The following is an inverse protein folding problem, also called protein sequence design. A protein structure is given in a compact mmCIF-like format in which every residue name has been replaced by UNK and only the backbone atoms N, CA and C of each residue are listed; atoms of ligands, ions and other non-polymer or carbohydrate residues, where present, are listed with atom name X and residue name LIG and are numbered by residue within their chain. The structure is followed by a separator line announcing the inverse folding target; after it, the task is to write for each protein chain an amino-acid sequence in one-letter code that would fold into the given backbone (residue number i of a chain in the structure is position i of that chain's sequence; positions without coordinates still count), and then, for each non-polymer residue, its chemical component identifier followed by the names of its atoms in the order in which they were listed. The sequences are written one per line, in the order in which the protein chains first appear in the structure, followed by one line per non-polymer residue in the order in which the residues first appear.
data_IF_909143203470
#
_entry.id   IF_909143203470
#
_cell.length_a   1.000
_cell.length_b   1.000
_cell.length_c   1.000
_cell.angle_alpha   90.00
_cell.angle_beta   90.00
_cell.angle_gamma   90.00
#
_symmetry.space_group_name_H-M   'P 1'
#
loop_
_entity.id
_entity.type
_entity.pdbx_description
1 polymer ?
#
# COMPACT_ATOMS: atom_id res chain seq x y z
N UNK A 1 -13.57 1.73 -11.92
CA UNK A 1 -12.16 1.66 -11.42
C UNK A 1 -10.92 2.42 -11.38
N UNK A 2 -10.38 2.28 -12.57
CA UNK A 2 -8.87 2.84 -12.76
C UNK A 2 -9.58 4.67 -12.79
N UNK A 3 -10.57 5.02 -13.43
CA UNK A 3 -10.85 6.38 -13.57
C UNK A 3 -10.72 6.98 -12.12
N UNK A 4 -11.17 6.62 -10.94
CA UNK A 4 -11.21 6.89 -9.76
C UNK A 4 -9.67 7.26 -9.20
N UNK A 5 -9.11 5.81 -9.78
CA UNK A 5 -8.13 6.22 -8.63
C UNK A 5 -6.98 7.14 -9.26
N UNK A 6 -7.01 7.22 -10.83
CA UNK A 6 -6.21 8.08 -11.13
C UNK A 6 -7.09 9.67 -11.26
N UNK A 7 -8.04 10.07 -10.84
CA UNK A 7 -8.72 11.35 -10.71
C UNK A 7 -8.07 11.83 -9.17
N UNK A 8 -8.45 10.63 -8.49
CA UNK A 8 -8.30 11.27 -6.83
C UNK A 8 -6.49 11.42 -6.65
N UNK A 9 -5.51 11.32 -7.81
CA UNK A 9 -4.04 11.72 -7.81
C UNK A 9 -4.10 12.61 -8.84
N UNK A 10 -4.58 12.68 -9.54
CA UNK A 10 -4.68 13.88 -10.59
C UNK A 10 -5.35 15.88 -9.87
N UNK A 11 -5.83 15.31 -8.58
CA UNK A 11 -6.58 16.49 -7.66
C UNK A 11 -5.62 16.85 -6.62
N UNK A 12 -4.78 16.10 -6.52
CA UNK A 12 -3.42 16.09 -5.63
C UNK A 12 -1.90 16.60 -6.15
N UNK A 13 -2.36 16.83 -7.67
CA UNK A 13 -1.41 17.29 -8.28
C UNK A 13 0.01 15.72 -8.73
N UNK A 14 -0.65 15.23 -8.67
CA UNK A 14 0.38 13.51 -8.74
C UNK A 14 -0.48 13.17 -9.89
N UNK A 15 0.24 12.49 -10.45
CA UNK A 15 0.12 11.43 -11.91
C UNK A 15 0.47 9.97 -12.01
N UNK A 16 -0.70 9.29 -11.76
CA UNK A 16 -0.15 7.73 -11.79
C UNK A 16 -1.08 6.72 -12.86
N UNK A 17 -0.60 5.74 -13.20
CA UNK A 17 -0.27 4.77 -14.46
C UNK A 17 -1.30 3.54 -13.75
N UNK A 18 -2.44 3.47 -14.27
CA UNK A 18 -3.68 2.32 -14.16
C UNK A 18 -3.89 1.13 -14.81
N UNK A 19 -3.39 0.04 -15.13
CA UNK A 19 -3.68 -0.49 -16.25
C UNK A 19 -4.77 -1.26 -15.69
N UNK A 20 -5.75 -1.86 -16.29
CA UNK A 20 -7.02 -3.01 -15.87
C UNK A 20 -6.56 -3.95 -16.96
N UNK A 21 -6.58 -5.41 -16.85
CA UNK A 21 -6.20 -6.24 -17.10
C UNK A 21 -7.50 -7.52 -17.26
N UNK A 22 -8.35 -7.50 -17.81
CA UNK A 22 -9.42 -8.27 -18.20
C UNK A 22 -9.14 -9.90 -18.26
N UNK A 23 -8.95 -10.94 -17.03
CA UNK A 23 -8.52 -12.31 -17.07
C UNK A 23 -9.48 -12.92 -17.29
N UNK A 24 -11.47 -12.41 -17.67
CA UNK A 24 -12.49 -13.17 -17.65
C UNK A 24 -13.19 -14.19 -16.94
N UNK A 25 -13.93 -14.78 -16.89
CA UNK A 25 -14.85 -15.02 -15.34
C UNK A 25 -13.55 -16.27 -14.96
N UNK A 26 -13.59 -16.42 -13.58
CA UNK A 26 -13.05 -17.50 -12.70
C UNK A 26 -13.41 -18.33 -12.05
N UNK A 27 -13.94 -19.34 -12.42
CA UNK A 27 -14.79 -20.79 -11.82
C UNK A 27 -15.14 -20.80 -10.54
N UNK A 28 -13.78 -20.80 -9.77
CA UNK A 28 -13.70 -21.43 -8.33
C UNK A 28 -14.35 -19.99 -7.40
N UNK A 29 -14.33 -18.43 -7.86
CA UNK A 29 -14.93 -17.61 -7.42
C UNK A 29 -16.52 -17.20 -7.70
N UNK A 30 -16.77 -17.98 -9.64
CA UNK A 30 -18.11 -17.50 -10.15
C UNK A 30 -17.80 -15.58 -10.14
N UNK A 31 -16.79 -15.09 -10.48
CA UNK A 31 -17.18 -13.90 -10.70
C UNK A 31 -15.57 -13.21 -11.73
N UNK A 32 -16.61 -12.24 -12.82
CA UNK A 32 -15.29 -12.26 -13.86
C UNK A 32 -14.28 -11.27 -12.79
N UNK A 33 -12.83 -11.80 -13.29
CA UNK A 33 -11.53 -11.35 -12.87
C UNK A 33 -10.84 -10.30 -13.14
N UNK A 34 -10.77 -8.78 -12.29
CA UNK A 34 -9.87 -8.19 -13.70
C UNK A 34 -8.76 -7.77 -12.54
N UNK A 35 -7.51 -8.04 -12.83
CA UNK A 35 -6.35 -7.61 -12.37
C UNK A 35 -5.71 -6.10 -12.35
N UNK A 36 -5.67 -5.43 -11.24
CA UNK A 36 -5.32 -4.01 -11.42
C UNK A 36 -3.82 -3.80 -11.46
N UNK A 37 -2.39 -3.59 -12.68
CA UNK A 37 -1.49 -2.92 -12.38
C UNK A 37 -1.47 -1.47 -11.85
N UNK A 38 -0.70 -1.30 -11.47
CA UNK A 38 0.11 -0.21 -11.20
C UNK A 38 1.45 0.04 -11.30
N UNK A 39 1.90 1.30 -11.40
CA UNK A 39 3.32 1.67 -11.35
C UNK A 39 3.86 2.47 -9.83
N UNK A 40 2.86 2.53 -8.97
CA UNK A 40 2.71 2.86 -7.94
C UNK A 40 3.68 1.77 -7.11
N UNK A 41 4.10 2.80 -5.83
CA UNK A 41 5.53 1.73 -4.98
C UNK A 41 4.39 2.16 -4.05
N UNK A 42 4.32 0.70 -3.17
CA UNK A 42 2.96 0.75 -1.81
C UNK A 42 1.81 1.65 -1.46
N UNK A 43 1.35 1.85 -3.06
CA UNK A 43 0.23 2.46 -2.64
C UNK A 43 0.76 4.21 -2.88
N UNK A 44 2.08 4.58 -3.40
CA UNK A 44 2.47 6.00 -3.18
C UNK A 44 2.93 5.99 -4.77
N UNK A 45 2.32 7.19 -5.64
CA UNK A 45 2.77 7.76 -6.70
C UNK A 45 4.65 7.82 -6.76
N UNK A 46 5.17 7.34 -7.51
CA UNK A 46 6.97 7.87 -7.83
C UNK A 46 6.98 8.96 -7.76
N UNK A 47 6.51 9.81 -8.34
CA UNK A 47 6.81 11.11 -8.30
C UNK A 47 6.55 11.70 -7.22
N UNK A 48 6.10 11.41 -6.20
CA UNK A 48 5.82 11.69 -4.16
C UNK A 48 6.78 11.30 -3.70
N UNK A 49 8.09 10.19 -3.62
CA UNK A 49 9.21 10.10 -3.28
C UNK A 49 10.14 11.05 -3.65
N UNK A 50 9.87 11.33 -4.76
CA UNK A 50 11.25 11.88 -5.68
C UNK A 50 11.05 13.78 -4.89
N UNK A 51 9.98 13.79 -4.74
CA UNK A 51 9.69 15.02 -3.77
C UNK A 51 10.12 15.36 -2.28
N UNK A 52 9.91 14.13 -1.47
CA UNK A 52 10.23 13.44 -0.30
C UNK A 52 11.95 13.17 0.14
N UNK A 53 12.44 12.82 -1.19
CA UNK A 53 13.64 12.47 -1.37
C UNK A 53 14.87 13.66 -1.22
N UNK A 54 14.44 15.62 -1.67
CA UNK A 54 14.96 16.23 -1.44
C UNK A 54 15.21 16.39 -0.12
N UNK A 55 14.48 16.38 0.87
CA UNK A 55 14.79 16.66 2.25
C UNK A 55 15.28 15.56 2.58
N UNK A 56 16.51 15.49 2.43
CA UNK A 56 17.52 14.27 3.20
C UNK A 56 17.62 15.24 4.38
N UNK A 57 16.71 14.56 4.99
CA UNK A 57 16.73 14.88 6.67
C UNK A 57 17.00 13.48 7.11
N UNK A 58 18.03 13.33 7.84
CA UNK A 58 18.69 11.83 8.41
C UNK A 58 17.52 11.73 9.42
N UNK A 59 16.87 10.17 9.08
CA UNK A 59 16.37 9.56 10.16
C UNK A 59 16.86 9.62 11.19
N UNK A 60 16.17 10.19 12.39
CA UNK A 60 16.66 10.53 13.54
C UNK A 60 16.20 9.01 14.62
N UNK A 61 17.30 8.45 15.04
CA UNK A 61 16.99 7.15 15.47
C UNK A 61 16.03 7.47 16.85
N UNK A 62 15.88 8.13 17.21
CA UNK A 62 14.58 8.03 18.31
C UNK A 62 13.17 7.60 18.19
N UNK A 63 13.14 7.68 17.02
CA UNK A 63 11.50 7.21 16.68
C UNK A 63 11.21 5.99 16.45
N UNK A 64 12.22 4.89 16.81
CA UNK A 64 11.97 3.46 16.74
C UNK A 64 11.07 3.43 18.22
N UNK A 65 9.70 3.20 17.78
CA UNK A 65 8.53 2.75 19.20
C UNK A 65 9.19 1.48 19.65
N UNK A 66 9.80 1.23 21.14
CA UNK A 66 10.07 0.28 21.51
C UNK A 66 9.15 -0.05 21.58
N UNK A 67 8.91 -1.32 21.24
CA UNK A 67 7.82 -2.46 21.32
C UNK A 67 7.92 -3.08 22.58
N UNK A 68 7.34 -2.88 23.47
CA UNK A 68 7.47 -3.21 24.80
C UNK A 68 6.60 -4.77 24.76
N UNK A 69 7.56 -6.02 24.72
CA UNK A 69 7.62 -7.35 25.02
C UNK A 69 6.24 -8.00 25.87
N UNK A 70 5.50 -7.40 26.15
CA UNK A 70 4.28 -7.84 27.34
C UNK A 70 2.93 -8.47 26.74
N UNK A 71 3.15 -8.97 25.65
CA UNK A 71 2.04 -10.14 24.96
C UNK A 71 2.54 -11.14 25.47
N UNK A 72 3.25 -11.78 27.06
CA UNK A 72 2.76 -12.84 27.30
C UNK A 72 1.75 -13.65 27.26
N UNK A 73 1.25 -14.26 26.74
CA UNK A 73 -0.17 -15.13 26.48
C UNK A 73 0.30 -16.03 27.48
N UNK A 74 -0.71 -15.49 28.42
CA UNK A 74 -1.23 -16.51 29.78
C UNK A 74 -1.79 -17.62 29.38
N UNK A 75 -1.24 -18.44 28.87
CA UNK A 75 -2.06 -19.88 29.20
C UNK A 75 -1.54 -20.45 29.87
N UNK A 76 -2.70 -20.35 30.73
CA UNK A 76 -3.25 -21.52 32.22
C UNK A 76 -3.01 -22.78 32.02
N UNK A 77 -2.04 -23.65 32.56
CA UNK A 77 -2.05 -24.85 32.03
C UNK A 77 -2.37 -25.84 34.04
N UNK A 78 -3.06 -26.51 34.49
CA UNK A 78 -3.26 -26.90 35.92
C UNK A 78 -3.21 -26.27 36.97
N UNK A 79 -3.53 -26.90 37.91
CA UNK A 79 -3.62 -28.81 38.23
C UNK A 79 -3.98 -29.58 37.31
#
# INVERSE_FOLDING_TARGET
MKEKIEAYWRDRGLEVQIALHNVGFHPAIRAARYDVRSDMVNGMPRGMRAAKRSSTEPVQAEDIVEIEDDLVFRIGRGP
#
